data_IF_208043461192
#
_entry.id   IF_208043461192
#
_cell.length_a   1.000
_cell.length_b   1.000
_cell.length_c   1.000
_cell.angle_alpha   90.00
_cell.angle_beta   90.00
_cell.angle_gamma   90.00
#
_symmetry.space_group_name_H-M   'P 1'
#
loop_
_entity.id
_entity.type
_entity.pdbx_description
1 polymer ?
#
# COMPACT_ATOMS: atom_id res chain seq x y z
N UNK A 1 -10.11 -42.82 -38.98
CA UNK A 1 -9.36 -42.49 -37.51
C UNK A 1 -8.44 -41.36 -38.29
N UNK A 2 -7.79 -41.17 -38.86
CA UNK A 2 -6.64 -40.05 -39.10
C UNK A 2 -7.20 -38.82 -39.62
N UNK A 3 -8.44 -38.86 -40.35
CA UNK A 3 -9.05 -37.45 -40.33
C UNK A 3 -9.66 -36.79 -38.86
N UNK A 4 -9.97 -37.06 -38.04
CA UNK A 4 -10.97 -37.09 -36.93
C UNK A 4 -9.27 -36.34 -36.31
N UNK A 5 -8.16 -36.90 -35.88
CA UNK A 5 -6.88 -36.64 -35.06
C UNK A 5 -6.07 -35.12 -35.66
N UNK A 6 -6.36 -34.92 -36.79
CA UNK A 6 -5.97 -33.55 -37.78
C UNK A 6 -6.80 -32.74 -37.20
N UNK A 7 -8.39 -32.84 -37.35
CA UNK A 7 -9.39 -32.06 -36.74
C UNK A 7 -9.03 -31.38 -35.39
N UNK A 8 -8.65 -32.62 -34.18
CA UNK A 8 -8.29 -32.07 -32.94
C UNK A 8 -6.94 -31.10 -32.58
N UNK A 9 -5.55 -31.90 -33.65
CA UNK A 9 -4.54 -30.80 -33.12
C UNK A 9 -5.04 -29.70 -34.10
N UNK A 10 -5.34 -28.70 -34.72
CA UNK A 10 -5.92 -28.16 -35.17
C UNK A 10 -6.77 -26.94 -34.54
N UNK A 11 -7.51 -27.68 -33.69
CA UNK A 11 -8.10 -27.07 -32.43
C UNK A 11 -7.53 -26.49 -31.77
N UNK A 12 -6.04 -27.07 -31.30
CA UNK A 12 -5.74 -26.91 -30.51
C UNK A 12 -4.77 -25.85 -30.42
N UNK A 13 -4.18 -25.84 -31.84
CA UNK A 13 -3.23 -24.59 -31.94
C UNK A 13 -3.95 -23.50 -32.12
N UNK A 14 -5.36 -23.17 -32.57
CA UNK A 14 -6.20 -22.39 -32.54
C UNK A 14 -6.59 -21.52 -31.05
N UNK A 15 -6.27 -22.49 -30.20
CA UNK A 15 -5.95 -21.63 -28.58
C UNK A 15 -4.61 -21.21 -28.37
N UNK A 16 -3.63 -21.09 -29.00
CA UNK A 16 -2.49 -20.48 -29.08
C UNK A 16 -2.23 -18.91 -29.59
N UNK A 17 -3.23 -19.05 -30.79
CA UNK A 17 -3.35 -17.80 -31.18
C UNK A 17 -3.51 -16.40 -30.72
N UNK A 18 -3.84 -16.20 -29.30
CA UNK A 18 -3.91 -15.11 -28.70
C UNK A 18 -2.66 -14.40 -28.17
N UNK A 19 -1.91 -14.46 -28.68
CA UNK A 19 -0.27 -13.78 -28.23
C UNK A 19 -1.08 -12.11 -28.33
N UNK A 20 -1.22 -12.02 -26.99
CA UNK A 20 -1.47 -10.32 -26.59
C UNK A 20 -0.41 -9.51 -26.87
N UNK A 21 -0.31 -8.86 -27.61
CA UNK A 21 0.73 -7.99 -28.22
C UNK A 21 0.69 -6.72 -26.89
N UNK A 22 1.27 -7.37 -25.54
CA UNK A 22 1.56 -6.47 -24.23
C UNK A 22 3.02 -5.79 -24.84
N UNK A 23 2.84 -4.71 -24.11
CA UNK A 23 4.12 -3.60 -24.36
C UNK A 23 3.94 -2.74 -22.70
N UNK A 24 5.21 -2.80 -22.59
CA UNK A 24 5.24 -2.28 -21.04
C UNK A 24 5.36 -0.92 -20.75
N UNK A 25 5.15 -0.34 -19.91
CA UNK A 25 4.36 1.03 -19.68
C UNK A 25 5.08 1.45 -18.25
N UNK A 26 5.32 3.03 -18.11
CA UNK A 26 5.04 3.62 -16.46
C UNK A 26 4.64 4.50 -16.55
N UNK A 27 4.39 4.62 -14.82
CA UNK A 27 3.49 5.67 -14.43
C UNK A 27 3.74 5.89 -12.81
N UNK A 28 4.22 7.30 -12.33
CA UNK A 28 4.18 8.11 -11.25
C UNK A 28 2.92 7.28 -10.56
N UNK A 29 2.75 6.59 -9.75
CA UNK A 29 1.98 6.09 -9.06
C UNK A 29 2.00 7.13 -7.34
N UNK A 30 3.24 7.86 -6.78
CA UNK A 30 3.24 8.49 -5.89
C UNK A 30 4.53 9.05 -5.88
N UNK A 31 5.02 10.23 -5.13
CA UNK A 31 6.33 10.99 -5.22
C UNK A 31 7.43 9.96 -5.37
N UNK A 32 7.89 9.11 -5.08
CA UNK A 32 8.85 7.82 -5.21
C UNK A 32 8.39 6.78 -5.91
N UNK A 33 7.13 6.62 -5.86
CA UNK A 33 6.76 5.19 -6.26
C UNK A 33 6.70 5.51 -7.65
N UNK A 34 7.04 4.20 -8.70
CA UNK A 34 6.63 4.02 -10.14
C UNK A 34 6.02 2.58 -10.36
N UNK A 35 5.42 2.90 -10.96
CA UNK A 35 4.46 1.36 -11.47
C UNK A 35 5.07 1.14 -12.86
N UNK A 36 5.11 0.20 -12.98
CA UNK A 36 5.71 -0.99 -14.49
C UNK A 36 5.04 -1.99 -14.57
N UNK A 37 4.16 -1.75 -15.85
CA UNK A 37 3.05 -2.62 -16.34
C UNK A 37 2.81 -2.57 -17.70
N UNK A 38 2.27 -4.32 -17.78
CA UNK A 38 1.59 -4.39 -19.34
C UNK A 38 0.70 -3.94 -19.81
N UNK A 39 0.44 -3.24 -20.92
CA UNK A 39 -1.09 -3.34 -21.59
C UNK A 39 -1.11 -3.89 -23.09
N UNK A 40 -2.29 -3.72 -23.85
CA UNK A 40 -1.77 -4.24 -24.79
C UNK A 40 -1.75 -2.92 -25.92
N UNK A 41 -0.91 -3.08 -26.79
CA UNK A 41 -0.26 -2.35 -27.74
C UNK A 41 -1.32 -1.44 -28.71
N UNK A 42 -2.97 -2.09 -28.91
CA UNK A 42 -4.09 -1.16 -29.35
C UNK A 42 -4.68 -0.71 -28.17
N UNK A 43 -5.05 -0.41 -26.72
CA UNK A 43 -5.71 -0.53 -25.88
C UNK A 43 -4.60 -0.03 -24.67
N UNK A 44 -4.04 0.95 -24.72
CA UNK A 44 -3.04 1.45 -23.66
C UNK A 44 -3.79 2.00 -22.06
N UNK A 45 -5.06 1.76 -22.05
CA UNK A 45 -5.63 2.38 -21.04
C UNK A 45 -6.07 1.03 -19.94
N UNK A 46 -5.90 0.16 -20.46
CA UNK A 46 -6.19 -1.41 -19.71
C UNK A 46 -4.93 -1.80 -19.44
N UNK A 47 -4.11 -2.03 -17.84
CA UNK A 47 -3.55 -2.59 -17.62
C UNK A 47 -3.75 -4.02 -17.63
N UNK A 48 -3.04 -5.06 -18.19
CA UNK A 48 -2.72 -6.14 -18.51
C UNK A 48 -1.70 -7.11 -18.00
N UNK A 49 -1.57 -8.47 -17.75
CA UNK A 49 -0.09 -9.32 -17.46
C UNK A 49 0.63 -8.67 -16.19
N UNK A 50 1.62 -8.80 -16.46
CA UNK A 50 2.93 -8.47 -15.13
C UNK A 50 2.75 -7.38 -14.60
N UNK A 51 3.17 -6.43 -13.38
CA UNK A 51 3.53 -5.39 -12.97
C UNK A 51 4.07 -5.80 -11.83
N UNK A 52 5.22 -4.43 -11.83
CA UNK A 52 5.76 -4.14 -10.61
C UNK A 52 5.67 -2.91 -10.19
N UNK A 53 6.50 -3.12 -9.16
CA UNK A 53 6.57 -0.93 -8.10
C UNK A 53 7.98 -1.04 -7.92
N UNK A 54 8.39 -0.06 -8.33
CA UNK A 54 9.80 0.47 -7.74
C UNK A 54 9.83 1.66 -6.73
N UNK A 55 10.82 1.86 -5.71
CA UNK A 55 10.88 3.10 -5.38
C UNK A 55 12.08 4.06 -6.59
N UNK A 56 12.49 5.34 -5.40
CA UNK A 56 13.09 5.98 -6.07
C UNK A 56 14.53 5.07 -6.58
N UNK A 57 15.01 4.31 -5.62
CA UNK A 57 16.52 3.40 -5.76
C UNK A 57 16.11 2.46 -6.59
N UNK A 58 15.41 2.39 -7.46
CA UNK A 58 14.88 0.81 -8.20
C UNK A 58 14.63 -0.32 -7.38
N UNK A 59 14.71 0.02 -6.15
CA UNK A 59 13.87 -1.55 -5.79
C UNK A 59 12.54 -1.87 -5.58
N UNK A 60 12.23 -3.19 -5.80
CA UNK A 60 10.96 -3.68 -6.25
C UNK A 60 10.30 -3.25 -4.81
N UNK A 61 9.24 -2.87 -5.12
CA UNK A 61 8.31 -3.16 -3.58
C UNK A 61 6.95 -4.16 -3.82
N UNK A 62 6.52 -3.42 -4.87
CA UNK A 62 5.33 -4.69 -5.01
C UNK A 62 5.10 -5.46 -6.55
N UNK A 63 4.63 -6.91 -6.63
CA UNK A 63 4.89 -7.15 -7.53
C UNK A 63 3.18 -8.11 -7.75
N UNK A 64 3.07 -8.45 -8.77
CA UNK A 64 1.68 -9.44 -9.10
C UNK A 64 1.35 -8.97 -11.06
N UNK A 65 -0.01 -9.61 -11.12
CA UNK A 65 -0.61 -9.23 -12.15
C UNK A 65 -1.68 -8.40 -12.34
N UNK A 66 -2.45 -7.77 -13.47
CA UNK A 66 -3.36 -7.01 -13.96
C UNK A 66 -4.09 -7.91 -14.78
N UNK A 67 -5.83 -8.20 -14.57
CA UNK A 67 -6.37 -8.67 -15.52
C UNK A 67 -7.59 -7.44 -15.98
N UNK A 68 -7.67 -6.89 -16.92
CA UNK A 68 -8.47 -5.80 -17.38
C UNK A 68 -8.64 -4.55 -16.65
N UNK A 69 -7.83 -4.34 -16.07
CA UNK A 69 -7.28 -2.64 -15.34
C UNK A 69 -7.43 -3.42 -13.56
N UNK A 70 -7.95 -4.20 -13.56
CA UNK A 70 -7.55 -4.69 -11.80
C UNK A 70 -6.56 -5.17 -11.35
N UNK A 71 -6.29 -5.40 -10.44
CA UNK A 71 -5.18 -6.56 -9.83
C UNK A 71 -5.71 -7.80 -9.91
N UNK A 72 -5.10 -8.95 -9.78
CA UNK A 72 -5.63 -10.24 -9.96
C UNK A 72 -4.65 -11.30 -9.46
N UNK A 73 -4.84 -12.03 -9.44
CA UNK A 73 -3.77 -13.25 -8.39
C UNK A 73 -3.23 -12.97 -6.87
N UNK A 74 -2.41 -13.57 -7.09
CA UNK A 74 -1.38 -13.07 -6.33
C UNK A 74 -0.02 -12.31 -6.06
N UNK A 75 -0.76 -11.16 -4.96
CA UNK A 75 0.63 -9.69 -5.31
C UNK A 75 1.52 -10.41 -3.96
N UNK A 76 2.81 -9.90 -4.30
CA UNK A 76 3.98 -9.72 -3.56
C UNK A 76 4.30 -8.41 -2.98
N UNK A 77 4.49 -8.19 -2.13
CA UNK A 77 5.28 -6.73 -1.41
C UNK A 77 6.39 -6.61 -0.51
N UNK A 78 7.07 -6.10 -0.78
CA UNK A 78 8.72 -6.07 0.06
C UNK A 78 8.90 -4.95 0.95
N UNK A 79 9.79 -5.19 1.38
CA UNK A 79 10.25 -4.35 2.32
C UNK A 79 11.26 -3.58 1.61
N UNK A 80 11.74 -2.47 2.02
CA UNK A 80 12.68 -1.90 1.38
C UNK A 80 14.51 -2.39 0.94
N UNK A 81 14.37 -3.35 1.57
CA UNK A 81 15.82 -4.28 1.92
C UNK A 81 15.24 -5.46 0.91
N UNK A 82 14.28 -5.90 -0.01
CA UNK A 82 13.87 -6.91 -0.80
C UNK A 82 13.49 -8.10 -0.01
N UNK A 83 13.21 -8.27 1.25
CA UNK A 83 12.79 -9.56 1.94
C UNK A 83 10.85 -8.97 1.79
N UNK A 84 10.62 -10.58 1.54
CA UNK A 84 9.07 -10.72 1.06
C UNK A 84 8.13 -10.20 2.84
N UNK A 85 7.15 -9.25 2.95
CA UNK A 85 6.94 -9.03 3.88
C UNK A 85 5.18 -9.23 4.04
N UNK A 86 4.77 -9.43 2.99
CA UNK A 86 3.12 -9.39 2.80
C UNK A 86 2.72 -10.34 1.57
N UNK A 87 1.72 -10.99 1.16
CA UNK A 87 1.34 -11.75 0.01
C UNK A 87 0.14 -11.65 -0.01
N UNK A 88 -0.94 -10.90 -0.48
CA UNK A 88 -2.36 -11.14 -0.46
C UNK A 88 -3.02 -11.24 -2.01
N UNK A 89 -3.47 -12.40 -1.78
CA UNK A 89 -4.69 -12.83 -3.12
C UNK A 89 -6.20 -11.77 -3.58
N UNK A 90 -5.44 -11.17 -4.63
CA UNK A 90 -6.80 -10.60 -5.05
C UNK A 90 -7.85 -11.01 -5.45
N UNK A 91 -7.89 -12.33 -6.02
CA UNK A 91 -8.96 -12.99 -6.77
C UNK A 91 -9.42 -13.76 -5.05
N UNK A 92 -9.13 -13.94 -4.19
CA UNK A 92 -9.74 -14.42 -3.13
C UNK A 92 -10.32 -13.40 -1.67
N UNK A 93 -9.44 -12.48 -2.34
CA UNK A 93 -9.23 -11.44 -1.19
C UNK A 93 -9.06 -11.82 0.19
N UNK A 94 -7.64 -12.88 0.33
CA UNK A 94 -7.11 -12.91 1.56
C UNK A 94 -5.84 -12.69 1.47
N UNK A 95 -5.63 -11.76 2.58
CA UNK A 95 -4.61 -12.35 3.26
C UNK A 95 -3.47 -13.86 3.49
N UNK A 96 -2.30 -13.95 2.69
CA UNK A 96 -1.92 -15.27 2.69
C UNK A 96 -1.05 -15.28 3.88
N UNK A 97 0.28 -13.99 3.84
CA UNK A 97 1.21 -13.93 4.49
C UNK A 97 1.52 -12.27 5.12
N UNK A 98 1.56 -11.69 6.20
CA UNK A 98 2.04 -10.73 6.43
C UNK A 98 3.30 -10.80 7.66
N UNK A 99 4.08 -9.95 7.59
CA UNK A 99 4.86 -9.69 8.69
C UNK A 99 4.21 -8.44 9.38
N UNK A 100 4.25 -8.44 10.37
CA UNK A 100 3.89 -7.27 11.34
C UNK A 100 4.94 -6.40 11.05
N UNK A 101 5.21 -5.15 11.14
CA UNK A 101 6.48 -4.18 11.42
C UNK A 101 6.58 -4.15 12.91
N UNK A 102 6.94 -4.82 13.55
CA UNK A 102 7.53 -4.69 14.58
C UNK A 102 9.39 -4.10 15.36
N UNK A 103 9.34 -3.17 15.63
CA UNK A 103 10.15 -2.67 15.72
C UNK A 103 11.38 -1.75 14.89
N UNK A 104 10.52 -1.37 13.82
CA UNK A 104 11.29 -0.16 13.15
C UNK A 104 10.53 1.77 13.50
N UNK A 105 11.69 2.22 12.78
CA UNK A 105 10.93 3.77 13.02
C UNK A 105 9.82 3.90 13.05
N UNK A 106 8.70 3.27 12.56
CA UNK A 106 7.49 3.28 12.64
C UNK A 106 6.91 2.50 13.59
N UNK A 107 5.75 2.89 14.60
CA UNK A 107 5.24 1.93 14.98
C UNK A 107 3.88 1.88 14.61
N UNK A 108 3.09 0.65 14.68
CA UNK A 108 1.18 1.00 14.37
C UNK A 108 0.89 0.46 15.83
N UNK A 109 -0.19 0.66 15.84
CA UNK A 109 -1.28 0.80 16.48
C UNK A 109 -2.68 0.98 15.51
N UNK A 110 -4.20 -0.04 16.53
CA UNK A 110 -5.12 0.41 15.73
C UNK A 110 -6.21 0.55 16.93
N UNK A 111 -7.60 1.31 16.56
CA UNK A 111 -8.24 1.93 17.33
C UNK A 111 -9.32 1.11 16.91
N UNK A 112 -9.92 0.26 18.16
CA UNK A 112 -11.37 -0.57 17.50
C UNK A 112 -12.69 -0.43 18.59
N UNK A 113 -13.91 0.18 18.51
CA UNK A 113 -14.91 0.31 19.23
C UNK A 113 -15.47 -1.56 19.66
N UNK A 114 -15.31 -1.24 20.98
CA UNK A 114 -15.45 -2.58 21.62
C UNK A 114 -16.32 -2.53 23.36
N UNK A 115 -16.94 -1.15 22.87
CA UNK A 115 -17.85 -1.05 24.40
C UNK A 115 -18.92 -1.64 24.12
N UNK A 116 -18.95 -2.49 25.57
CA UNK A 116 -19.98 -3.41 26.36
C UNK A 116 -19.91 -4.82 25.72
N UNK A 117 -19.03 -4.91 24.90
CA UNK A 117 -18.32 -6.28 24.87
C UNK A 117 -17.52 -7.15 26.05
N UNK A 118 -17.97 -8.39 26.67
CA UNK A 118 -16.98 -9.23 27.28
C UNK A 118 -15.93 -9.26 26.27
N UNK A 119 -14.82 -9.43 27.05
CA UNK A 119 -13.50 -9.99 26.43
C UNK A 119 -13.49 -10.39 24.55
N UNK A 120 -14.13 -9.17 23.53
CA UNK A 120 -13.99 -9.70 22.76
C UNK A 120 -12.62 -10.08 21.77
N UNK A 121 -12.81 -10.52 21.15
CA UNK A 121 -11.74 -11.14 19.72
C UNK A 121 -11.61 -10.51 19.18
N UNK A 122 -10.22 -9.44 19.01
CA UNK A 122 -10.37 -8.19 18.14
C UNK A 122 -9.29 -8.97 17.13
N UNK A 123 -9.12 -8.36 15.74
CA UNK A 123 -8.42 -8.55 14.66
C UNK A 123 -7.99 -7.17 14.24
N UNK A 124 -7.09 -6.36 14.21
CA UNK A 124 -6.18 -5.35 13.67
C UNK A 124 -6.74 -5.01 12.22
N UNK A 125 -7.04 -3.76 11.44
CA UNK A 125 -7.05 -3.64 9.90
C UNK A 125 -5.52 -3.87 9.74
N UNK A 126 -4.94 -4.42 8.42
CA UNK A 126 -3.86 -3.69 8.11
C UNK A 126 -4.09 -3.34 6.85
N UNK A 127 -2.81 -2.43 6.72
CA UNK A 127 -3.01 -1.76 4.90
C UNK A 127 -2.20 -2.83 3.67
N UNK A 128 -3.21 -3.19 3.04
CA UNK A 128 -2.27 -3.72 1.97
C UNK A 128 -1.64 -3.11 1.25
N UNK A 129 -0.34 -3.85 0.95
CA UNK A 129 0.83 -3.24 0.35
C UNK A 129 1.93 -3.05 1.60
N UNK A 130 1.37 -3.12 3.07
CA UNK A 130 2.16 -3.03 4.35
C UNK A 130 2.60 -1.68 4.40
N UNK A 131 3.92 -1.40 4.94
CA UNK A 131 4.50 -0.01 5.13
C UNK A 131 5.20 0.33 3.97
N UNK A 132 5.92 -0.23 3.71
CA UNK A 132 7.08 0.17 2.54
C UNK A 132 6.70 0.69 0.91
N UNK A 133 5.11 -0.54 0.19
CA UNK A 133 4.42 0.13 -0.31
C UNK A 133 3.35 0.78 -0.20
N UNK A 134 2.06 0.56 0.64
CA UNK A 134 0.73 1.07 0.82
C UNK A 134 0.88 2.00 1.68
N UNK A 135 1.83 2.13 2.62
CA UNK A 135 1.72 3.49 3.78
C UNK A 135 2.51 4.59 2.68
N UNK A 136 3.87 4.59 1.84
CA UNK A 136 3.68 5.16 0.60
C UNK A 136 3.45 5.63 -0.45
N UNK A 137 2.48 5.37 -0.17
CA UNK A 137 1.64 6.01 -1.30
C UNK A 137 1.11 7.11 -0.91
N UNK A 138 0.90 7.07 0.55
CA UNK A 138 0.05 8.11 1.09
C UNK A 138 1.07 9.20 2.15
N UNK A 139 2.57 8.71 2.05
CA UNK A 139 2.99 9.81 2.35
C UNK A 139 4.19 10.38 1.53
N UNK A 140 3.82 11.99 2.19
CA UNK A 140 3.71 13.28 1.57
C UNK A 140 5.00 14.04 2.28
N UNK A 141 6.51 13.98 2.08
CA UNK A 141 7.11 14.95 2.61
C UNK A 141 6.84 16.74 2.39
N UNK A 142 6.85 17.18 1.87
CA UNK A 142 6.41 18.66 1.20
C UNK A 142 5.09 19.07 1.83
N UNK A 143 4.40 18.22 2.65
CA UNK A 143 3.12 18.85 3.29
C UNK A 143 3.49 18.79 4.53
N UNK A 144 4.60 18.72 5.40
CA UNK A 144 4.91 19.08 6.51
C UNK A 144 4.61 20.62 7.23
N UNK A 145 3.69 21.12 7.98
CA UNK A 145 3.41 22.32 7.87
C UNK A 145 4.34 23.50 8.89
N UNK A 146 4.53 24.41 8.29
CA UNK A 146 5.47 25.62 8.34
C UNK A 146 5.49 25.52 10.20
N UNK A 147 4.44 25.52 11.07
CA UNK A 147 4.18 25.58 12.07
C UNK A 147 5.57 24.18 12.79
N UNK A 148 5.10 23.13 12.06
CA UNK A 148 6.04 22.07 12.26
C UNK A 148 6.89 22.07 12.34
N UNK A 149 7.79 22.74 11.00
CA UNK A 149 9.38 23.19 10.80
C UNK A 149 9.88 24.10 11.07
N UNK A 150 9.18 25.14 12.11
CA UNK A 150 9.59 25.67 13.36
C UNK A 150 9.73 25.45 14.45
N UNK A 151 9.17 24.12 14.50
CA UNK A 151 9.38 23.42 16.52
C UNK A 151 11.48 22.46 16.21
N UNK A 152 11.67 23.45 17.67
CA UNK A 152 12.65 23.03 18.03
C UNK A 152 13.19 21.79 17.99
N UNK A 153 11.85 20.42 18.92
CA UNK A 153 11.98 19.61 19.27
C UNK A 153 11.77 18.27 18.24
N UNK A 154 11.78 17.40 18.65
CA UNK A 154 11.74 16.28 17.77
C UNK A 154 10.03 16.04 18.01
N UNK A 155 9.41 15.88 16.70
CA UNK A 155 7.66 15.50 16.61
C UNK A 155 7.28 14.36 16.20
N UNK A 156 6.44 13.92 16.99
CA UNK A 156 5.96 12.56 16.66
C UNK A 156 4.57 12.35 15.84
N UNK A 157 5.03 12.27 14.39
CA UNK A 157 3.84 12.42 13.75
C UNK A 157 3.01 10.71 13.97
N UNK A 158 1.19 11.24 13.97
CA UNK A 158 0.64 10.21 13.67
C UNK A 158 -0.36 9.95 12.41
N UNK A 159 0.08 9.08 11.69
CA UNK A 159 -0.75 9.20 9.86
C UNK A 159 -1.84 8.13 10.50
N UNK A 160 -3.55 8.55 10.55
CA UNK A 160 -4.46 8.06 10.63
C UNK A 160 -5.40 8.14 10.02
N UNK A 161 -6.08 6.29 9.41
CA UNK A 161 -6.67 6.28 8.79
C UNK A 161 -8.04 5.68 9.20
N UNK A 162 -8.96 6.52 9.12
CA UNK A 162 -10.34 5.91 8.77
C UNK A 162 -10.52 4.88 8.26
N UNK A 163 -10.36 3.66 8.69
CA UNK A 163 -11.03 2.39 7.61
C UNK A 163 -12.57 1.72 8.10
N UNK A 164 -12.76 1.87 6.79
CA UNK A 164 -14.94 1.32 7.02
C UNK A 164 -14.60 -0.34 7.51
N UNK A 165 -15.44 -0.65 7.71
CA UNK A 165 -16.20 -2.31 7.61
C UNK A 165 -15.62 -2.93 6.43
N UNK A 166 -15.95 -2.58 5.47
CA UNK A 166 -15.68 -2.86 3.88
C UNK A 166 -14.38 -3.08 3.43
N UNK A 167 -13.37 -2.64 4.55
CA UNK A 167 -11.72 -2.18 4.11
C UNK A 167 -11.62 -1.29 3.12
N UNK A 168 -12.68 0.30 3.21
CA UNK A 168 -12.27 1.27 2.54
C UNK A 168 -11.50 2.00 3.47
N UNK A 169 -10.44 3.40 2.93
CA UNK A 169 -10.46 4.40 3.48
C UNK A 169 -11.16 5.17 3.22
N UNK A 170 -12.31 5.39 4.73
CA UNK A 170 -12.87 6.75 4.75
C UNK A 170 -12.89 8.41 4.60
N UNK A 171 -11.14 8.14 5.69
CA UNK A 171 -10.81 9.47 6.15
C UNK A 171 -9.30 9.15 6.25
N UNK A 172 -8.33 10.42 6.24
CA UNK A 172 -7.07 10.49 6.49
C UNK A 172 -6.74 11.82 7.18
N UNK A 173 -5.76 11.68 8.45
CA UNK A 173 -5.52 12.78 9.11
C UNK A 173 -3.75 12.42 9.49
N UNK A 174 -3.37 13.63 9.63
CA UNK A 174 -1.96 13.53 10.11
C UNK A 174 -1.78 14.31 11.58
N UNK A 175 -1.53 13.99 12.54
CA UNK A 175 -1.48 14.68 13.90
C UNK A 175 -0.26 15.03 13.91
N UNK A 176 0.63 16.10 14.25
CA UNK A 176 1.33 16.69 14.67
C UNK A 176 1.84 16.93 16.56
N UNK A 177 2.25 16.13 16.95
CA UNK A 177 2.51 15.75 18.51
C UNK A 177 4.05 16.49 19.13
N UNK A 178 3.88 17.27 19.68
CA UNK A 178 5.51 17.73 20.74
C UNK A 178 4.83 17.90 21.63
N UNK A 179 5.62 18.52 22.84
CA UNK A 179 5.07 19.11 24.12
C UNK A 179 4.48 20.72 23.60
N UNK A 180 4.97 21.29 22.99
CA UNK A 180 4.15 22.36 22.86
C UNK A 180 3.20 22.72 21.76
N UNK A 181 3.47 21.52 20.81
CA UNK A 181 2.86 22.02 19.68
C UNK A 181 1.66 20.13 19.17
N UNK A 182 0.35 20.20 19.09
CA UNK A 182 -0.41 19.32 19.15
C UNK A 182 -1.28 19.93 18.36
N UNK A 183 -1.50 19.58 17.01
CA UNK A 183 -2.52 19.73 15.81
C UNK A 183 -2.70 19.12 14.94
N UNK A 184 -3.96 18.46 14.73
CA UNK A 184 -4.21 17.53 13.67
C UNK A 184 -4.92 18.42 12.22
N UNK A 185 -4.18 17.85 11.40
CA UNK A 185 -4.29 18.29 9.74
C UNK A 185 -5.05 16.89 8.82
N UNK A 186 -6.49 17.25 8.83
CA UNK A 186 -7.22 16.53 7.64
C UNK A 186 -6.88 16.15 5.99
N UNK A 187 -6.51 15.19 5.74
CA UNK A 187 -5.76 15.14 4.48
C UNK A 187 -7.08 15.17 3.43
N UNK A 188 -6.85 15.45 1.97
CA UNK A 188 -7.68 15.06 1.34
C UNK A 188 -7.68 13.61 0.80
N UNK A 189 -8.92 13.08 0.53
CA UNK A 189 -8.01 12.09 -0.34
C UNK A 189 -8.93 11.90 -1.41
N UNK A 190 -9.08 12.42 -2.19
CA UNK A 190 -9.55 12.97 -3.68
C UNK A 190 -8.14 12.50 -4.66
N UNK A 191 -8.13 11.79 -5.57
CA UNK A 191 -7.21 11.50 -6.36
C UNK A 191 -5.80 10.81 -5.86
N UNK A 192 -6.23 10.17 -4.74
CA UNK A 192 -4.84 9.24 -4.66
C UNK A 192 -5.08 7.77 -5.36
N UNK A 193 -3.45 7.15 -5.79
CA UNK A 193 -3.82 5.76 -6.41
C UNK A 193 -4.49 5.31 -5.66
N UNK A 194 -5.57 4.05 -6.89
CA UNK A 194 -6.18 3.25 -5.73
C UNK A 194 -6.09 2.35 -4.80
N UNK A 195 -4.85 1.61 -4.57
CA UNK A 195 -4.32 1.38 -4.31
C UNK A 195 -3.83 1.81 -2.75
N UNK A 196 -4.41 3.08 -2.34
CA UNK A 196 -4.06 3.89 -1.00
C UNK A 196 -5.64 3.74 -0.20
N UNK A 197 -6.16 3.45 -0.93
CA UNK A 197 -7.86 2.98 -0.45
C UNK A 197 -7.54 1.70 0.45
N UNK A 198 -6.99 0.86 -0.42
CA UNK A 198 -7.15 -0.67 0.48
C UNK A 198 -6.58 -1.03 1.54
N UNK A 199 -7.49 -2.00 2.60
CA UNK A 199 -7.22 -2.00 3.64
C UNK A 199 -8.00 -3.66 4.06
N UNK A 200 -7.27 -4.49 4.57
CA UNK A 200 -8.16 -5.15 5.14
C UNK A 200 -9.14 -4.92 6.68
N UNK A 201 -10.29 -4.64 6.75
CA UNK A 201 -11.23 -4.35 7.98
C UNK A 201 -10.68 -5.42 9.16
N UNK A 202 -10.47 -4.27 10.69
CA UNK A 202 -10.80 -5.40 11.56
C UNK A 202 -11.91 -6.31 11.71
N UNK A 203 -11.74 -6.68 12.84
CA UNK A 203 -12.96 -7.76 13.14
C UNK A 203 -13.01 -7.66 14.51
N UNK A 204 -14.08 -7.89 14.98
CA UNK A 204 -14.64 -7.86 16.38
C UNK A 204 -15.76 -9.38 16.69
N UNK A 205 -15.00 -10.34 17.39
CA UNK A 205 -15.18 -11.53 16.72
C UNK A 205 -16.25 -12.30 15.84
N UNK A 206 -14.78 -11.86 14.72
CA UNK A 206 -15.11 -12.31 13.72
C UNK A 206 -16.16 -11.69 12.58
N UNK A 207 -16.43 -10.56 13.11
CA UNK A 207 -17.38 -9.63 12.19
C UNK A 207 -16.52 -8.00 12.10
N UNK A 208 -16.27 -8.02 10.85
CA UNK A 208 -15.80 -6.85 10.15
C UNK A 208 -16.64 -5.38 10.87
N UNK A 209 -15.33 -4.96 11.49
CA UNK A 209 -16.13 -3.24 11.86
C UNK A 209 -15.11 -1.82 11.32
N UNK A 210 -15.99 -0.82 11.85
CA UNK A 210 -15.16 0.24 11.43
C UNK A 210 -14.02 0.56 12.22
N UNK A 211 -12.69 0.99 12.00
CA UNK A 211 -11.97 1.33 12.85
C UNK A 211 -10.91 2.23 12.61
N UNK A 212 -10.13 2.52 13.09
CA UNK A 212 -8.93 3.32 12.81
C UNK A 212 -7.44 2.71 12.68
N UNK A 213 -6.54 2.98 12.10
CA UNK A 213 -5.58 2.66 12.51
C UNK A 213 -4.50 3.31 11.89
N UNK A 214 -3.27 3.95 12.82
CA UNK A 214 -2.20 4.44 13.02
C UNK A 214 -0.91 4.21 12.99
N UNK A 215 -0.37 4.61 12.11
CA UNK A 215 1.13 4.54 11.52
C UNK A 215 1.78 5.92 12.48
N UNK A 216 2.81 5.76 13.67
CA UNK A 216 3.22 6.85 14.54
C UNK A 216 5.47 6.62 13.59
N UNK A 217 5.31 7.78 13.53
CA UNK A 217 6.63 8.00 13.11
C UNK A 217 7.00 9.43 13.67
N UNK A 218 8.08 8.98 14.20
CA UNK A 218 9.46 10.27 15.01
C UNK A 218 10.22 11.14 13.39
N UNK A 219 9.47 12.88 13.89
CA UNK A 219 10.25 13.39 12.79
C UNK A 219 11.73 13.90 13.79
N UNK A 220 13.05 13.97 13.00
CA UNK A 220 13.63 14.61 13.95
C UNK A 220 14.38 15.85 13.80
N UNK A 221 14.32 16.69 14.09
CA UNK A 221 13.93 17.94 13.78
C UNK A 221 15.67 18.83 13.75
N UNK A 222 16.01 18.18 15.09
CA UNK A 222 17.27 18.28 15.16
C UNK A 222 18.45 17.97 14.31
N UNK A 223 18.23 17.16 13.92
CA UNK A 223 18.85 16.10 12.47
C UNK A 223 18.55 16.55 11.45
N UNK A 224 17.62 17.16 10.92
CA UNK A 224 17.25 17.85 10.00
C UNK A 224 17.93 19.11 9.37
N UNK A 225 18.26 20.00 10.68
CA UNK A 225 18.79 21.16 10.21
C UNK A 225 20.49 20.76 10.12
N UNK A 226 20.67 19.86 10.41
CA UNK A 226 22.45 19.82 10.34
C UNK A 226 22.74 19.20 8.46
N UNK A 227 21.66 18.84 8.02
CA UNK A 227 21.62 17.66 6.88
C UNK A 227 20.94 18.84 5.67
N UNK A 228 20.60 19.94 6.18
CA UNK A 228 19.55 21.22 5.37
C UNK A 228 18.36 20.25 4.73
N UNK A 229 18.07 19.22 4.87
CA UNK A 229 16.53 18.09 4.67
C UNK A 229 15.97 17.80 5.57
N UNK A 230 14.38 17.74 5.64
CA UNK A 230 13.91 16.63 6.47
C UNK A 230 13.74 15.58 6.63
N UNK A 231 14.64 14.53 6.17
CA UNK A 231 14.85 13.31 6.12
C UNK A 231 14.23 12.37 7.38
N UNK A 232 12.96 11.68 7.07
CA UNK A 232 12.47 10.34 7.86
C UNK A 232 13.95 9.79 7.48
N UNK A 233 14.33 8.77 8.95
CA UNK A 233 15.51 8.43 8.68
C UNK A 233 15.22 6.70 7.43
N UNK A 234 15.25 6.67 6.40
CA UNK A 234 15.20 5.56 5.72
C UNK A 234 16.57 5.06 6.46
N UNK A 235 16.38 3.90 6.94
CA UNK A 235 17.37 2.97 7.12
C UNK A 235 18.27 2.69 5.92
N UNK A 236 19.23 3.18 5.86
CA UNK A 236 19.95 2.20 5.54
C UNK A 236 20.84 0.78 6.14
N UNK A 237 20.61 -0.03 5.80
CA UNK A 237 20.94 -1.26 6.63
C UNK A 237 22.39 -1.87 5.59
#
# INVERSE_FOLDING_TARGET
MKKTIVFFITLLFCQFANAQNLVWRKMRVAHTLVENYETDKNNKKVRLGECFIVNSSNRELARGKYKNGLKDSIWNYFSANGDLVQVYDFTNKKLLYNIPDEGTIVKQRSEVDTAGLVKPKVVAPVKIGGLNYGFYLLYNERNLPQAAKDQKEDILMEYVFDVSATGKMEGFSINYISTFYNVEFKQSIKDLHQDAYEFIPATVNGKPVKSKLVYQVMLYISQARDRGTYNIPTHKY
#
